data_IF_347025583442
#
_entry.id   IF_347025583442
#
_cell.length_a   1.000
_cell.length_b   1.000
_cell.length_c   1.000
_cell.angle_alpha   90.00
_cell.angle_beta   90.00
_cell.angle_gamma   90.00
#
_symmetry.space_group_name_H-M   'P 1'
#
loop_
_entity.id
_entity.type
_entity.pdbx_description
1 polymer ?
#
# COMPACT_ATOMS: atom_id res chain seq x y z
N UNK A 1 18.16 -11.65 -57.31
CA UNK A 1 17.93 -12.86 -55.76
C UNK A 1 18.28 -12.49 -54.89
N UNK A 2 19.80 -12.77 -54.42
CA UNK A 2 20.28 -12.15 -53.08
C UNK A 2 19.85 -11.12 -52.78
N UNK A 3 19.44 -10.16 -52.85
CA UNK A 3 19.28 -8.79 -52.50
C UNK A 3 17.73 -8.60 -51.35
N UNK A 4 16.56 -9.71 -52.07
CA UNK A 4 15.79 -9.95 -51.68
C UNK A 4 15.54 -10.78 -50.35
N UNK A 5 16.21 -11.55 -50.44
CA UNK A 5 16.81 -12.62 -49.48
C UNK A 5 16.98 -12.01 -47.60
N UNK A 6 18.56 -11.02 -48.60
CA UNK A 6 18.36 -10.17 -47.03
C UNK A 6 18.32 -9.21 -46.38
N UNK A 7 16.77 -8.19 -47.18
CA UNK A 7 15.95 -7.70 -47.14
C UNK A 7 14.82 -8.40 -45.93
N UNK A 8 14.49 -9.68 -46.37
CA UNK A 8 13.36 -10.33 -45.36
C UNK A 8 14.04 -11.05 -44.29
N UNK A 9 15.28 -11.12 -44.56
CA UNK A 9 16.19 -11.46 -43.18
C UNK A 9 16.11 -10.59 -42.19
N UNK A 10 16.61 -9.46 -42.55
CA UNK A 10 16.83 -8.00 -41.74
C UNK A 10 15.18 -7.79 -40.75
N UNK A 11 14.18 -7.85 -42.24
CA UNK A 11 13.04 -7.23 -41.50
C UNK A 11 12.33 -8.26 -40.03
N UNK A 12 12.64 -9.29 -40.58
CA UNK A 12 12.23 -10.75 -39.58
C UNK A 12 13.04 -10.49 -38.04
N UNK A 13 14.61 -10.08 -37.87
CA UNK A 13 14.96 -9.97 -37.22
C UNK A 13 14.68 -8.88 -36.27
N UNK A 14 14.11 -7.56 -36.89
CA UNK A 14 13.65 -6.11 -35.94
C UNK A 14 12.55 -6.86 -35.85
N UNK A 15 11.61 -7.08 -36.10
CA UNK A 15 10.35 -8.22 -35.78
C UNK A 15 10.46 -8.55 -34.64
N UNK A 16 11.13 -9.67 -34.28
CA UNK A 16 11.59 -10.32 -33.50
C UNK A 16 12.19 -9.96 -31.82
N UNK A 17 13.10 -9.06 -31.98
CA UNK A 17 13.41 -7.61 -31.35
C UNK A 17 12.34 -6.84 -30.33
N UNK A 18 11.80 -6.18 -31.16
CA UNK A 18 10.50 -5.29 -30.78
C UNK A 18 9.44 -6.38 -30.06
N UNK A 19 8.79 -7.29 -30.35
CA UNK A 19 8.18 -8.30 -29.74
C UNK A 19 8.88 -9.01 -28.37
N UNK A 20 9.95 -8.99 -28.09
CA UNK A 20 10.88 -9.74 -27.03
C UNK A 20 10.54 -8.65 -25.96
N UNK A 21 10.55 -7.25 -25.73
CA UNK A 21 10.53 -6.43 -25.48
C UNK A 21 9.21 -5.96 -24.55
N UNK A 22 8.32 -6.23 -25.70
CA UNK A 22 6.97 -5.76 -25.06
C UNK A 22 6.39 -6.70 -23.99
N UNK A 23 6.79 -8.06 -24.68
CA UNK A 23 6.43 -9.45 -23.53
C UNK A 23 7.42 -9.52 -22.31
N UNK A 24 8.39 -8.71 -21.79
CA UNK A 24 9.02 -8.55 -20.61
C UNK A 24 8.61 -7.14 -20.24
N UNK A 25 7.92 -6.51 -20.69
CA UNK A 25 7.75 -5.66 -19.54
C UNK A 25 6.08 -5.37 -19.42
N UNK A 26 5.46 -6.33 -19.87
CA UNK A 26 4.14 -6.92 -19.81
C UNK A 26 4.21 -7.89 -18.28
N UNK A 27 4.99 -9.07 -18.46
CA UNK A 27 5.45 -10.06 -17.31
C UNK A 27 5.84 -8.96 -16.28
N UNK A 28 6.55 -8.23 -15.79
CA UNK A 28 7.17 -7.25 -15.12
C UNK A 28 6.09 -6.52 -14.76
N UNK A 29 5.13 -6.25 -15.12
CA UNK A 29 3.97 -5.19 -14.92
C UNK A 29 3.01 -6.23 -14.00
N UNK A 30 2.89 -7.37 -14.89
CA UNK A 30 2.07 -8.34 -14.54
C UNK A 30 1.98 -9.12 -13.09
N UNK A 31 3.56 -9.18 -12.52
CA UNK A 31 4.19 -9.67 -10.99
C UNK A 31 3.93 -8.13 -10.21
N UNK A 32 4.32 -7.14 -10.51
CA UNK A 32 4.35 -6.06 -9.73
C UNK A 32 2.59 -5.77 -9.16
N UNK A 33 1.66 -6.11 -10.35
CA UNK A 33 0.47 -6.68 -9.94
C UNK A 33 -0.36 -7.64 -8.53
N UNK A 34 0.45 -8.44 -8.96
CA UNK A 34 0.43 -9.69 -8.18
C UNK A 34 0.68 -9.23 -6.62
N UNK A 35 1.90 -8.72 -6.45
CA UNK A 35 2.11 -8.11 -5.38
C UNK A 35 0.98 -7.47 -4.66
N UNK A 36 0.81 -6.42 -5.55
CA UNK A 36 0.15 -4.79 -4.98
C UNK A 36 -1.65 -5.58 -4.71
N UNK A 37 -1.82 -6.37 -5.19
CA UNK A 37 -3.37 -7.44 -5.31
C UNK A 37 -2.78 -7.91 -4.00
N UNK A 38 -1.93 -9.32 -3.49
CA UNK A 38 -1.87 -9.70 -2.18
C UNK A 38 -1.55 -8.99 -1.23
N UNK A 39 -0.43 -7.72 -1.01
CA UNK A 39 -1.24 -7.15 0.10
C UNK A 39 -2.24 -5.97 0.32
N UNK A 40 -2.74 -6.43 -0.76
CA UNK A 40 -4.25 -4.88 -0.76
C UNK A 40 -5.27 -6.77 0.30
N UNK A 41 -5.28 -7.79 -0.09
CA UNK A 41 -5.98 -8.42 0.10
C UNK A 41 -5.73 -9.27 1.84
N UNK A 42 -4.08 -9.16 2.10
CA UNK A 42 -3.55 -9.26 3.65
C UNK A 42 -4.25 -8.21 4.85
N UNK A 43 -4.41 -6.98 3.94
CA UNK A 43 -4.64 -5.81 4.51
C UNK A 43 -6.24 -5.82 5.05
N UNK A 44 -6.93 -6.33 3.77
CA UNK A 44 -8.67 -6.47 4.31
C UNK A 44 -8.91 -7.37 4.99
N UNK A 45 -8.26 -8.91 5.08
CA UNK A 45 -8.33 -9.55 5.87
C UNK A 45 -7.78 -9.12 7.15
N UNK A 46 -6.96 -8.76 7.59
CA UNK A 46 -6.94 -7.72 9.15
C UNK A 46 -7.89 -7.02 9.35
N UNK A 47 -7.98 -6.60 8.42
CA UNK A 47 -9.31 -5.06 8.60
C UNK A 47 -10.80 -5.60 8.91
N UNK A 48 -10.66 -6.67 8.17
CA UNK A 48 -11.52 -7.41 8.68
C UNK A 48 -12.00 -7.93 10.49
N UNK A 49 -11.03 -8.84 10.50
CA UNK A 49 -10.72 -9.47 12.14
C UNK A 49 -11.05 -8.23 12.90
N UNK A 50 -10.45 -7.31 12.81
CA UNK A 50 -10.56 -6.23 14.23
C UNK A 50 -11.74 -5.29 13.31
N UNK A 51 -12.66 -5.02 12.62
CA UNK A 51 -14.26 -4.68 12.23
C UNK A 51 -14.99 -5.78 13.11
N UNK A 52 -14.77 -7.41 13.14
CA UNK A 52 -15.02 -8.34 14.06
C UNK A 52 -15.11 -7.86 15.39
N UNK A 53 -14.07 -7.15 16.21
CA UNK A 53 -14.27 -7.16 18.04
C UNK A 53 -15.52 -6.16 18.02
N UNK A 54 -16.11 -5.59 17.31
CA UNK A 54 -17.43 -5.06 17.34
C UNK A 54 -17.33 -3.98 18.62
N UNK A 55 -16.45 -3.09 18.16
CA UNK A 55 -16.02 -1.66 19.23
C UNK A 55 -15.47 -0.60 18.14
N UNK A 56 -16.56 0.52 18.91
CA UNK A 56 -16.27 1.73 17.99
C UNK A 56 -15.42 2.31 17.50
N UNK A 57 -14.30 2.49 18.49
CA UNK A 57 -13.02 3.12 18.16
C UNK A 57 -12.34 1.84 17.15
N UNK A 58 -12.24 0.88 17.28
CA UNK A 58 -12.13 -0.24 16.58
C UNK A 58 -12.16 0.10 15.24
N UNK A 59 -13.49 0.56 14.66
CA UNK A 59 -14.46 0.57 13.41
C UNK A 59 -13.97 1.76 13.15
N UNK A 60 -13.50 2.89 13.94
CA UNK A 60 -13.17 4.20 13.45
C UNK A 60 -11.71 4.10 13.29
N UNK A 61 -10.65 3.43 13.49
CA UNK A 61 -9.16 2.98 13.45
C UNK A 61 -9.02 2.28 11.82
N UNK A 62 -10.18 1.23 11.95
CA UNK A 62 -10.00 0.78 10.29
C UNK A 62 -10.52 1.49 9.28
N UNK A 63 -11.20 2.56 9.64
CA UNK A 63 -12.15 3.80 8.65
C UNK A 63 -10.64 4.43 8.47
N UNK A 64 -10.03 5.14 9.36
CA UNK A 64 -8.69 6.06 9.56
C UNK A 64 -8.18 4.84 8.49
N UNK A 65 -7.71 3.79 9.07
CA UNK A 65 -6.32 3.01 8.30
C UNK A 65 -6.67 3.01 6.47
N UNK A 66 -7.93 2.54 6.09
CA UNK A 66 -7.78 2.52 5.08
C UNK A 66 -7.74 3.73 4.30
N UNK A 67 -8.12 4.84 5.02
CA UNK A 67 -8.06 6.32 4.39
C UNK A 67 -6.59 6.92 4.09
N UNK A 68 -5.64 6.23 5.25
CA UNK A 68 -4.40 6.67 5.12
C UNK A 68 -3.62 5.74 3.75
N UNK A 69 -4.01 4.63 3.95
CA UNK A 69 -3.42 3.41 3.16
C UNK A 69 -4.04 2.82 1.99
N UNK A 70 -4.77 3.19 1.22
CA UNK A 70 -5.55 2.79 0.59
C UNK A 70 -4.44 1.77 -0.69
N UNK A 71 -3.25 2.03 -0.47
CA UNK A 71 -1.87 1.20 -1.76
C UNK A 71 -1.40 0.68 -0.15
N UNK A 72 -1.78 -0.70 0.27
CA UNK A 72 -0.73 -1.21 1.35
C UNK A 72 0.69 -1.74 0.61
N UNK A 73 1.79 -0.69 1.32
CA UNK A 73 3.24 -1.31 1.49
C UNK A 73 3.31 -2.45 2.21
N UNK A 74 4.44 -3.16 2.19
CA UNK A 74 4.89 -4.13 2.75
C UNK A 74 5.02 -3.68 4.30
N UNK A 75 5.53 -2.59 4.53
CA UNK A 75 5.55 -1.66 5.54
C UNK A 75 4.29 -1.86 6.36
N UNK A 76 3.34 -1.14 5.82
CA UNK A 76 2.38 -0.39 6.24
C UNK A 76 1.50 -1.69 6.72
N UNK A 77 1.75 -3.30 5.95
CA UNK A 77 1.08 -4.10 6.59
C UNK A 77 1.89 -5.13 7.76
N UNK A 78 3.65 -4.66 7.99
CA UNK A 78 4.11 -4.73 9.14
C UNK A 78 3.19 -4.22 10.44
N UNK A 79 3.05 -2.38 10.19
CA UNK A 79 3.35 -1.93 10.87
C UNK A 79 1.03 -2.03 11.38
N UNK A 80 0.60 -2.39 10.41
CA UNK A 80 -0.95 -3.10 11.25
C UNK A 80 -1.31 -4.56 11.64
N UNK A 81 -0.38 -5.46 11.01
CA UNK A 81 -0.17 -6.25 12.43
C UNK A 81 0.30 -6.07 13.40
N UNK A 82 1.16 -5.50 14.00
CA UNK A 82 1.65 -5.41 15.07
C UNK A 82 0.75 -4.38 16.16
N UNK A 83 -0.19 -3.66 15.13
CA UNK A 83 -1.51 -2.62 15.56
C UNK A 83 -2.54 -3.85 16.07
N UNK A 84 -2.78 -4.76 15.17
CA UNK A 84 -3.64 -5.80 15.39
C UNK A 84 -3.99 -6.45 17.05
N UNK A 85 -2.62 -6.94 16.81
CA UNK A 85 -2.15 -7.79 17.78
C UNK A 85 -2.00 -6.85 19.18
N UNK A 86 -1.89 -5.33 19.28
CA UNK A 86 -1.81 -4.99 20.34
C UNK A 86 -3.46 -4.52 20.42
N UNK A 87 -4.40 -4.17 19.84
CA UNK A 87 -5.63 -4.24 19.39
C UNK A 87 -6.33 -5.66 20.17
N UNK A 88 -5.91 -6.58 20.42
CA UNK A 88 -6.45 -7.78 20.78
C UNK A 88 -6.70 -8.17 21.52
N UNK A 89 -5.10 -7.45 22.63
CA UNK A 89 -4.80 -7.07 24.12
C UNK A 89 -5.69 -6.22 24.92
N UNK A 90 -5.78 -4.98 23.86
CA UNK A 90 -6.27 -3.60 24.57
C UNK A 90 -7.11 -2.51 23.44
N UNK A 91 -8.24 -3.22 23.26
CA UNK A 91 -9.18 -2.13 22.49
C UNK A 91 -9.16 -0.82 22.71
N UNK A 92 -9.07 -0.27 23.74
CA UNK A 92 -9.11 1.07 24.17
C UNK A 92 -7.40 1.55 23.42
N UNK A 93 -6.54 1.20 22.89
CA UNK A 93 -5.54 2.22 22.02
C UNK A 93 -6.16 2.18 21.09
N UNK A 94 -7.28 1.64 20.47
CA UNK A 94 -7.68 2.07 19.04
C UNK A 94 -8.22 3.59 19.21
N UNK A 95 -8.67 4.14 20.04
CA UNK A 95 -8.70 6.00 20.66
C UNK A 95 -7.45 6.49 20.68
N UNK A 96 -6.21 5.48 20.58
CA UNK A 96 -4.82 6.27 20.71
C UNK A 96 -4.50 6.32 19.27
N UNK A 97 -4.61 5.47 18.73
CA UNK A 97 -4.08 5.46 17.14
C UNK A 97 -5.14 6.40 16.30
N UNK A 98 -6.50 6.10 16.30
CA UNK A 98 -7.45 7.40 15.62
C UNK A 98 -6.68 9.14 15.90
N UNK A 99 -6.60 9.18 17.29
CA UNK A 99 -6.20 10.94 17.75
C UNK A 99 -4.41 10.79 16.99
N UNK A 100 -3.80 10.04 17.10
CA UNK A 100 -2.30 10.18 16.62
C UNK A 100 -2.57 10.22 14.80
N UNK A 101 -3.57 9.49 14.26
CA UNK A 101 -3.89 9.83 12.68
C UNK A 101 -4.23 10.87 12.57
N UNK A 102 -5.45 11.17 13.41
CA UNK A 102 -5.82 12.65 13.11
C UNK A 102 -4.66 13.94 13.15
N UNK A 103 -4.45 13.88 14.69
CA UNK A 103 -3.41 14.70 14.84
C UNK A 103 -2.55 14.99 13.92
N UNK A 104 -1.89 13.99 13.11
CA UNK A 104 -0.87 14.19 11.79
C UNK A 104 -1.35 14.42 10.40
N UNK A 105 -2.40 13.99 10.50
CA UNK A 105 -3.60 14.76 9.08
C UNK A 105 -4.51 16.21 9.18
N UNK A 106 -3.94 16.50 10.55
CA UNK A 106 -4.64 17.98 10.52
C UNK A 106 -4.42 18.82 9.70
N UNK A 107 -5.18 19.84 9.31
CA UNK A 107 -4.22 20.88 8.48
C UNK A 107 -2.85 21.57 9.14
N UNK A 108 -3.29 22.20 10.39
CA UNK A 108 -2.11 22.55 11.15
C UNK A 108 -0.58 22.04 11.16
N UNK A 109 -1.01 20.53 10.99
CA UNK A 109 0.37 20.17 11.24
C UNK A 109 1.45 19.38 8.81
N UNK A 110 0.58 20.50 8.16
CA UNK A 110 0.75 20.43 6.93
C UNK A 110 0.45 19.23 6.45
N UNK A 111 -0.67 18.87 5.67
CA UNK A 111 -1.12 17.74 5.12
C UNK A 111 -0.21 16.94 4.17
N UNK A 112 1.04 16.21 4.63
CA UNK A 112 1.33 15.93 3.65
C UNK A 112 1.73 13.95 4.58
N UNK A 113 0.93 13.62 3.94
CA UNK A 113 0.98 11.77 4.42
C UNK A 113 2.03 11.50 4.19
N UNK A 114 3.04 11.33 4.45
CA UNK A 114 4.62 10.79 3.86
C UNK A 114 5.27 10.12 5.56
N UNK A 115 5.01 9.08 5.98
CA UNK A 115 5.34 8.20 6.42
C UNK A 115 5.00 7.28 6.98
N UNK A 116 5.08 5.39 6.90
CA UNK A 116 4.36 4.87 7.98
C UNK A 116 4.31 5.43 9.32
N UNK A 117 2.68 5.31 10.35
CA UNK A 117 2.92 6.27 11.20
C UNK A 117 4.01 5.37 12.34
N UNK A 118 5.27 6.68 12.47
CA UNK A 118 6.07 6.65 13.56
C UNK A 118 5.63 6.99 14.54
N UNK A 119 4.69 5.98 15.36
CA UNK A 119 4.28 6.36 16.62
C UNK A 119 5.00 6.75 17.36
N UNK A 120 6.07 7.12 17.56
CA UNK A 120 7.16 7.18 18.75
C UNK A 120 7.93 8.96 18.77
N UNK A 121 7.25 9.45 18.18
CA UNK A 121 7.24 11.37 18.67
C UNK A 121 6.24 12.30 18.39
N UNK A 122 5.33 12.67 19.23
CA UNK A 122 4.17 13.49 19.11
C UNK A 122 5.08 14.83 19.16
N UNK A 123 5.39 15.56 18.27
CA UNK A 123 5.65 16.92 18.22
C UNK A 123 4.62 17.53 16.95
N UNK A 124 3.40 17.97 17.38
CA UNK A 124 2.74 18.50 16.92
C UNK A 124 2.63 19.38 17.70
N UNK A 125 3.25 20.78 17.97
CA UNK A 125 2.67 21.47 18.81
C UNK A 125 1.54 22.19 18.67
N UNK A 126 0.85 22.43 20.00
CA UNK A 126 -0.83 22.55 19.76
C UNK A 126 -1.12 24.63 19.00
N UNK A 127 -1.57 24.56 17.79
CA UNK A 127 -1.90 25.68 16.79
C UNK A 127 -2.81 26.60 17.78
N UNK A 128 -2.81 27.02 18.17
CA UNK A 128 -3.23 28.18 18.50
C UNK A 128 -5.00 27.74 18.94
#
# INVERSE_FOLDING_TARGET
MFQVIVVVLLFSISLSMCSRDEHERMMESAEAQRIDYSRQESQDQILAELIAMDDFYVTRFVADWRDAYPKPTGENLSELRQIEQSLKVDKRRAMKYTLDYHAHNDLACGGIVSAPLSFSDPKCAPGL
#
